data_IF_368067027863
#
_entry.id   IF_368067027863
#
_cell.length_a   1.000
_cell.length_b   1.000
_cell.length_c   1.000
_cell.angle_alpha   90.00
_cell.angle_beta   90.00
_cell.angle_gamma   90.00
#
_symmetry.space_group_name_H-M   'P 1'
#
loop_
_entity.id
_entity.type
_entity.pdbx_description
1 polymer ?
#
# COMPACT_ATOMS: atom_id res chain seq x y z
N UNK A 1 3.18 2.34 -11.75
CA UNK A 1 1.94 2.42 -11.78
C UNK A 1 1.32 3.71 -11.60
N UNK A 2 1.31 4.59 -10.90
CA UNK A 2 1.12 5.59 -10.04
C UNK A 2 0.88 6.31 -11.80
N UNK A 3 2.28 6.28 -12.71
CA UNK A 3 2.10 7.20 -13.83
C UNK A 3 0.93 6.66 -14.48
N UNK A 4 0.57 5.25 -14.44
CA UNK A 4 -0.36 4.74 -14.94
C UNK A 4 -1.54 5.50 -14.77
N UNK A 5 -1.59 5.23 -13.34
CA UNK A 5 -3.20 5.46 -12.59
C UNK A 5 -3.53 6.64 -13.12
N UNK A 6 -2.49 8.07 -13.11
CA UNK A 6 -2.50 9.00 -13.39
C UNK A 6 -3.10 9.74 -15.03
N UNK A 7 -2.41 8.88 -15.92
CA UNK A 7 -2.80 9.05 -17.40
C UNK A 7 -4.58 8.22 -17.40
N UNK A 8 -4.42 7.05 -16.85
CA UNK A 8 -6.41 6.82 -16.29
C UNK A 8 -7.09 7.54 -16.36
N UNK A 9 -6.77 8.25 -15.18
CA UNK A 9 -7.60 8.83 -14.83
C UNK A 9 -7.97 10.20 -15.41
N UNK A 10 -7.18 10.92 -16.57
CA UNK A 10 -7.23 12.07 -17.75
C UNK A 10 -8.20 11.39 -18.84
N UNK A 11 -7.63 9.90 -18.96
CA UNK A 11 -8.39 9.68 -20.13
C UNK A 11 -9.87 9.00 -19.57
N UNK A 12 -10.09 8.46 -18.94
CA UNK A 12 -11.55 7.87 -18.16
C UNK A 12 -12.57 9.04 -17.27
N UNK A 13 -12.08 9.68 -17.31
CA UNK A 13 -12.66 10.87 -16.70
C UNK A 13 -13.82 11.47 -17.68
N UNK A 14 -13.92 11.79 -18.48
CA UNK A 14 -14.94 12.57 -19.38
C UNK A 14 -15.67 10.75 -19.70
N UNK A 15 -15.79 9.79 -19.28
CA UNK A 15 -16.39 8.68 -19.19
C UNK A 15 -17.20 8.02 -17.84
N UNK A 16 -17.14 9.38 -16.75
CA UNK A 16 -17.52 9.30 -15.34
C UNK A 16 -16.66 8.13 -14.19
N UNK A 17 -15.79 7.70 -15.07
CA UNK A 17 -14.79 6.48 -14.46
C UNK A 17 -13.47 7.47 -13.37
N UNK A 18 -14.14 7.24 -12.06
CA UNK A 18 -12.41 7.56 -11.80
C UNK A 18 -11.20 6.71 -11.25
N UNK A 19 -10.15 6.44 -11.48
CA UNK A 19 -8.54 6.19 -11.25
C UNK A 19 -8.10 6.54 -9.83
N UNK A 20 -7.75 5.53 -9.01
CA UNK A 20 -7.27 5.91 -7.81
C UNK A 20 -5.60 4.70 -7.79
N UNK A 21 -4.97 5.25 -7.33
CA UNK A 21 -3.28 3.99 -6.69
C UNK A 21 -3.54 4.20 -5.35
N UNK A 22 -3.32 2.95 -5.01
CA UNK A 22 -3.21 2.39 -3.03
C UNK A 22 -2.16 2.17 -3.38
N UNK A 23 -0.67 2.60 -2.73
CA UNK A 23 0.22 2.44 -2.01
C UNK A 23 0.32 1.54 -0.82
N UNK A 24 1.13 0.56 -0.33
CA UNK A 24 1.26 0.23 0.76
C UNK A 24 2.73 -0.50 0.92
N UNK A 25 2.68 -1.45 2.29
CA UNK A 25 3.71 -1.73 2.75
C UNK A 25 3.64 -3.18 2.36
N UNK A 26 4.64 -4.18 2.74
CA UNK A 26 4.21 -5.34 2.52
C UNK A 26 2.88 -5.64 3.53
N UNK A 27 2.18 -6.56 3.35
CA UNK A 27 1.13 -7.04 4.34
C UNK A 27 1.52 -8.35 5.22
N UNK A 28 2.04 -8.24 6.50
CA UNK A 28 2.65 -9.48 6.83
C UNK A 28 1.59 -10.67 7.61
N UNK A 29 0.35 -10.28 7.16
CA UNK A 29 -0.48 -11.32 7.33
C UNK A 29 -0.73 -12.21 5.82
N UNK A 30 0.12 -11.62 4.59
CA UNK A 30 -0.28 -12.25 3.41
C UNK A 30 0.69 -13.65 3.17
N UNK A 31 0.55 -14.98 2.38
CA UNK A 31 1.58 -15.66 2.32
C UNK A 31 2.45 -15.51 1.57
N UNK A 32 2.43 -14.73 1.07
CA UNK A 32 3.53 -14.04 -0.21
C UNK A 32 4.23 -13.04 0.26
N UNK A 33 3.96 -12.33 1.26
CA UNK A 33 4.97 -11.55 2.37
C UNK A 33 5.58 -12.36 3.20
N UNK A 34 4.98 -13.48 3.77
CA UNK A 34 5.61 -14.56 4.98
C UNK A 34 6.27 -15.29 4.30
N UNK A 35 6.76 -15.91 3.07
CA UNK A 35 7.64 -16.23 2.18
C UNK A 35 8.68 -15.44 1.84
N UNK A 36 8.34 -14.22 1.62
CA UNK A 36 9.40 -12.87 1.12
C UNK A 36 9.87 -12.82 2.41
N UNK A 37 9.58 -12.31 3.43
CA UNK A 37 10.03 -12.67 4.81
C UNK A 37 11.30 -12.95 4.93
N UNK A 38 11.08 -14.59 5.13
CA UNK A 38 11.74 -15.84 5.45
C UNK A 38 12.79 -15.68 5.05
N UNK A 39 12.17 -15.51 3.50
CA UNK A 39 13.82 -15.45 2.31
C UNK A 39 14.87 -14.44 2.89
N UNK A 40 13.94 -12.96 2.77
CA UNK A 40 15.53 -12.25 2.51
C UNK A 40 15.72 -12.02 4.23
N UNK A 41 15.17 -12.42 5.54
CA UNK A 41 15.79 -13.12 6.65
C UNK A 41 16.86 -13.99 6.49
N UNK A 42 16.70 -14.85 5.89
CA UNK A 42 17.69 -15.83 5.55
C UNK A 42 19.02 -15.34 5.13
N UNK A 43 18.77 -14.54 3.90
CA UNK A 43 19.95 -13.90 2.80
C UNK A 43 20.47 -12.71 3.53
N UNK A 44 19.56 -12.41 4.89
CA UNK A 44 20.16 -11.19 5.90
C UNK A 44 20.92 -11.93 7.10
N UNK A 45 21.13 -13.11 7.39
CA UNK A 45 21.33 -13.37 8.42
C UNK A 45 20.90 -12.72 9.58
N UNK A 46 19.30 -12.56 9.27
CA UNK A 46 18.49 -12.76 10.40
C UNK A 46 17.19 -13.32 10.72
N UNK A 47 16.46 -13.24 11.96
CA UNK A 47 15.34 -13.72 11.96
C UNK A 47 14.52 -13.36 11.29
N UNK A 48 12.95 -13.94 11.05
CA UNK A 48 12.10 -13.38 10.47
C UNK A 48 11.46 -11.90 11.34
N UNK A 49 11.40 -11.89 12.51
CA UNK A 49 11.06 -11.50 13.47
C UNK A 49 11.43 -9.84 13.43
N UNK A 50 12.72 -10.82 13.04
CA UNK A 50 14.08 -8.92 12.76
C UNK A 50 13.98 -8.93 11.72
N UNK A 51 13.93 -9.18 11.00
CA UNK A 51 13.68 -8.61 9.41
C UNK A 51 12.30 -7.87 9.71
N UNK A 52 11.04 -7.96 10.14
CA UNK A 52 9.62 -7.47 10.28
C UNK A 52 9.82 -6.11 11.00
N UNK A 53 10.71 -6.04 12.41
CA UNK A 53 11.04 -5.25 13.51
C UNK A 53 11.91 -3.96 12.84
N UNK A 54 12.57 -4.12 11.77
CA UNK A 54 13.78 -3.45 10.67
C UNK A 54 12.73 -2.48 10.29
N UNK A 55 11.89 -3.65 8.93
CA UNK A 55 10.72 -2.63 8.47
C UNK A 55 9.68 -1.92 8.86
N UNK A 56 9.50 -2.18 9.99
CA UNK A 56 8.33 -1.19 10.74
C UNK A 56 8.89 0.07 11.41
N UNK A 57 10.20 -0.21 11.95
CA UNK A 57 11.38 1.03 12.27
C UNK A 57 11.32 1.97 11.07
N UNK A 58 11.37 1.70 9.59
CA UNK A 58 11.72 2.46 8.59
C UNK A 58 10.26 2.96 8.35
N UNK A 59 8.94 2.85 9.31
CA UNK A 59 7.91 3.76 8.94
C UNK A 59 7.66 5.00 10.04
N UNK A 60 6.90 6.00 9.79
CA UNK A 60 6.48 7.09 11.02
C UNK A 60 5.80 6.23 11.96
N UNK A 61 4.97 5.64 11.74
CA UNK A 61 4.02 4.74 12.69
C UNK A 61 4.35 3.84 13.67
N UNK A 62 5.46 3.33 13.09
CA UNK A 62 6.61 1.91 13.57
C UNK A 62 5.38 0.84 13.52
N UNK A 63 4.45 0.68 12.48
CA UNK A 63 3.74 -0.49 11.90
C UNK A 63 3.61 -0.55 10.49
N UNK A 64 3.34 -2.11 10.05
CA UNK A 64 3.33 -2.34 8.75
C UNK A 64 1.72 -2.18 8.54
N UNK A 65 1.59 -1.85 7.32
CA UNK A 65 -0.23 -1.86 6.84
C UNK A 65 -0.50 -3.14 7.22
N UNK A 66 -1.95 -3.32 7.48
CA UNK A 66 -2.78 -4.23 7.84
C UNK A 66 -4.13 -4.41 6.95
N UNK A 67 -3.93 -5.67 6.78
CA UNK A 67 -4.92 -6.27 5.69
C UNK A 67 -6.50 -5.81 6.04
N UNK A 68 -6.43 -5.61 7.11
CA UNK A 68 -8.20 -4.58 7.16
C UNK A 68 -7.60 -3.25 7.16
N UNK A 69 -6.95 -2.65 7.28
CA UNK A 69 -6.16 -1.22 6.53
C UNK A 69 -6.33 -0.97 5.34
N UNK A 70 -6.36 -2.49 4.79
CA UNK A 70 -6.01 -2.09 3.39
C UNK A 70 -7.40 -2.38 2.64
N UNK A 71 -8.19 -2.49 3.19
CA UNK A 71 -9.82 -3.41 2.40
C UNK A 71 -10.14 -1.85 2.97
N UNK A 72 -10.20 -1.48 4.05
CA UNK A 72 -11.26 -0.74 4.62
C UNK A 72 -10.70 0.76 3.38
N UNK A 73 -9.68 1.24 3.23
CA UNK A 73 -8.99 1.95 1.88
C UNK A 73 -9.95 1.87 0.95
N UNK A 74 -9.67 0.38 0.38
CA UNK A 74 -10.13 0.31 -0.88
C UNK A 74 -11.54 0.25 -1.06
N UNK A 75 -12.55 0.00 0.06
CA UNK A 75 -14.29 0.14 0.55
C UNK A 75 -14.18 1.68 0.22
N UNK A 76 -13.73 2.53 0.89
CA UNK A 76 -13.75 3.96 0.79
C UNK A 76 -13.72 4.79 -0.42
N UNK A 77 -12.04 4.34 -1.22
CA UNK A 77 -11.84 4.49 -2.65
C UNK A 77 -12.82 4.42 -3.80
N UNK A 78 -13.52 3.24 -3.35
CA UNK A 78 -14.51 2.21 -4.59
C UNK A 78 -16.66 3.16 -4.10
N UNK A 79 -15.97 4.06 -3.22
CA UNK A 79 -17.80 4.37 -2.22
C UNK A 79 -17.58 5.90 -3.27
N UNK A 80 -18.90 6.22 -3.04
CA UNK A 80 -19.29 7.40 -3.31
C UNK A 80 -18.89 8.63 -2.22
N UNK A 81 -18.50 8.56 -0.85
CA UNK A 81 -17.81 9.19 -0.37
C UNK A 81 -16.17 9.28 -0.82
N UNK A 82 -15.98 8.99 -1.82
CA UNK A 82 -14.72 9.38 -2.57
C UNK A 82 -15.22 10.02 -3.77
N UNK A 83 -16.23 10.42 -4.05
CA UNK A 83 -16.56 10.77 -5.52
C UNK A 83 -15.80 11.93 -6.28
N UNK A 84 -14.92 12.46 -5.10
CA UNK A 84 -14.38 14.11 -5.76
C UNK A 84 -13.01 13.60 -5.84
N UNK A 85 -12.44 12.30 -5.52
CA UNK A 85 -11.61 11.68 -5.91
C UNK A 85 -11.00 11.11 -7.36
N UNK A 86 -10.17 11.60 -8.08
CA UNK A 86 -9.48 10.52 -9.20
C UNK A 86 -8.22 10.86 -9.31
N UNK A 87 -6.77 10.18 -10.15
CA UNK A 87 -5.85 10.96 -10.47
C UNK A 87 -4.56 10.63 -9.10
N UNK A 88 -5.98 10.31 -8.11
CA UNK A 88 -4.73 10.25 -6.50
C UNK A 88 -4.17 8.95 -6.06
N UNK A 89 -3.43 9.49 -5.66
CA UNK A 89 -2.60 8.07 -4.36
C UNK A 89 -2.85 7.70 -3.29
N UNK A 90 -3.46 7.37 -2.44
CA UNK A 90 -3.77 6.64 -1.48
C UNK A 90 -2.42 5.87 -0.49
N UNK A 91 -1.79 6.52 0.17
CA UNK A 91 -0.41 6.14 0.75
C UNK A 91 -0.82 5.90 2.10
N UNK A 92 -0.93 4.50 2.10
CA UNK A 92 -1.10 3.47 3.43
C UNK A 92 0.71 2.94 3.43
N UNK A 93 1.98 3.74 3.58
CA UNK A 93 2.92 3.23 4.11
C UNK A 93 3.23 3.46 5.34
N UNK A 94 2.23 4.34 6.31
CA UNK A 94 2.64 4.50 7.64
C UNK A 94 3.55 5.43 7.84
N UNK A 95 4.20 6.26 6.86
CA UNK A 95 5.13 6.96 6.02
C UNK A 95 6.19 6.23 5.72
N UNK A 96 6.55 5.61 5.65
CA UNK A 96 7.75 4.48 5.01
C UNK A 96 7.68 5.34 4.10
N UNK A 97 7.14 5.93 2.63
CA UNK A 97 6.94 6.80 2.03
C UNK A 97 6.29 8.49 1.82
N UNK A 98 6.83 9.42 2.04
CA UNK A 98 6.20 10.44 2.26
C UNK A 98 5.82 11.13 1.00
N UNK A 99 4.71 11.69 0.92
CA UNK A 99 4.44 12.52 -0.40
C UNK A 99 4.54 13.77 -0.25
#
# INVERSE_FOLDING_TARGET
>A
MEALSRNLSMELAPSGIRTVCVRSTGLPETDTITVMFGLHAQASGMTREQLQGFMESTTHTKRLTTLEQLANALVFASSDQSSGMTGAVLNLTGGMISD
#
